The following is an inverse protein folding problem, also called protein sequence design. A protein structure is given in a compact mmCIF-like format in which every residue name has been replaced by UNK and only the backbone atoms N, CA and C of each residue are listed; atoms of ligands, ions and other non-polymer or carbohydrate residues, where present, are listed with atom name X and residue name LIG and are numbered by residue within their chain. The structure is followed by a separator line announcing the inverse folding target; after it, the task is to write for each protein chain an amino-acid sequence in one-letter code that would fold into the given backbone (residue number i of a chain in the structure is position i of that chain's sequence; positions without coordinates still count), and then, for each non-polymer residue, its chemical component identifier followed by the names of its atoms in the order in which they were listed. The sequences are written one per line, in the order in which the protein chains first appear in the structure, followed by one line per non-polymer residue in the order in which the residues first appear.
data_IF_604722000201
#
_entry.id   IF_604722000201
#
_cell.length_a   1.000
_cell.length_b   1.000
_cell.length_c   1.000
_cell.angle_alpha   90.00
_cell.angle_beta   90.00
_cell.angle_gamma   90.00
#
_symmetry.space_group_name_H-M   'P 1'
#
loop_
_entity.id
_entity.type
_entity.pdbx_description
1 polymer ?
#
# COMPACT_ATOMS: atom_id res chain seq x y z
N UNK A 1 16.72 15.53 -20.47
CA UNK A 1 17.95 15.90 -20.07
C UNK A 1 18.06 17.33 -19.90
N UNK A 2 17.42 18.25 -20.18
CA UNK A 2 17.81 20.11 -20.06
C UNK A 2 17.76 20.04 -18.49
N UNK A 3 17.62 19.45 -17.62
CA UNK A 3 17.30 19.34 -16.16
C UNK A 3 17.96 19.33 -15.29
N UNK A 4 19.67 18.45 -16.32
CA UNK A 4 20.53 18.02 -14.91
C UNK A 4 21.40 18.63 -15.03
N UNK A 5 21.87 18.88 -13.57
CA UNK A 5 23.41 19.57 -13.33
C UNK A 5 24.29 19.71 -14.26
N UNK A 6 24.02 21.00 -14.44
CA UNK A 6 26.07 21.07 -14.84
C UNK A 6 26.89 20.31 -14.78
N UNK A 7 27.66 19.68 -15.85
CA UNK A 7 29.06 18.47 -15.46
C UNK A 7 28.29 17.16 -14.74
N UNK A 8 27.09 16.98 -15.14
CA UNK A 8 26.44 15.87 -14.75
C UNK A 8 27.14 14.41 -15.32
N UNK A 9 27.49 14.50 -16.92
CA UNK A 9 27.96 13.46 -17.29
C UNK A 9 29.57 13.17 -17.24
N UNK A 10 30.06 14.56 -16.53
CA UNK A 10 31.52 14.34 -16.37
C UNK A 10 31.96 13.92 -14.84
N UNK A 11 31.09 13.03 -14.42
CA UNK A 11 30.87 12.77 -12.72
C UNK A 11 31.08 11.80 -13.00
N UNK A 12 31.54 10.60 -12.58
CA UNK A 12 30.88 9.53 -12.63
C UNK A 12 29.75 9.29 -11.66
N UNK A 13 28.46 8.52 -11.65
CA UNK A 13 27.67 8.51 -10.78
C UNK A 13 27.04 7.23 -10.79
N UNK A 14 27.10 6.52 -8.94
CA UNK A 14 26.63 7.53 -8.01
C UNK A 14 28.22 7.96 -7.69
N UNK A 15 27.91 9.14 -7.20
CA UNK A 15 29.32 9.56 -5.78
C UNK A 15 28.20 10.23 -4.71
N UNK A 16 28.45 9.67 -3.54
CA UNK A 16 27.94 9.97 -2.21
C UNK A 16 29.10 12.15 -2.27
N UNK A 17 28.68 12.58 -1.34
CA UNK A 17 29.41 13.78 -1.10
C UNK A 17 30.97 13.48 -0.49
N UNK A 18 30.71 12.26 0.10
CA UNK A 18 32.32 11.78 0.61
C UNK A 18 33.22 11.54 -0.05
N UNK A 19 32.78 11.64 -1.09
CA UNK A 19 33.50 10.54 -2.34
C UNK A 19 33.70 9.16 -2.36
N UNK A 20 32.83 8.41 -1.84
CA UNK A 20 32.30 7.25 -1.44
C UNK A 20 31.66 6.97 -2.61
N UNK A 21 32.26 5.51 -3.25
CA UNK A 21 31.51 4.92 -4.64
C UNK A 21 32.34 4.55 -5.65
N UNK A 22 32.58 3.62 -6.69
CA UNK A 22 33.75 3.42 -7.08
C UNK A 22 33.01 4.02 -8.88
N UNK A 23 33.73 4.10 -9.65
CA UNK A 23 33.82 4.59 -11.52
C UNK A 23 32.85 3.66 -12.12
N UNK A 24 31.81 3.87 -12.37
CA UNK A 24 30.94 3.12 -13.58
C UNK A 24 31.14 3.62 -14.91
N UNK A 25 31.71 3.44 -15.93
CA UNK A 25 31.77 3.43 -17.52
C UNK A 25 31.09 3.16 -18.34
N UNK A 26 30.35 2.19 -17.72
CA UNK A 26 29.13 1.27 -18.54
C UNK A 26 27.74 1.93 -18.90
N UNK A 27 26.93 1.20 -20.09
CA UNK A 27 25.47 1.89 -19.90
C UNK A 27 25.23 1.69 -18.73
N UNK A 28 24.00 3.05 -18.63
CA UNK A 28 23.06 2.77 -17.40
C UNK A 28 22.30 3.70 -17.32
N UNK A 29 21.04 3.32 -16.47
CA UNK A 29 19.86 4.51 -16.53
C UNK A 29 20.58 5.48 -15.30
N UNK A 30 21.16 6.62 -15.69
CA UNK A 30 21.36 7.63 -14.89
C UNK A 30 20.57 7.77 -13.66
N UNK A 31 19.35 8.51 -14.33
CA UNK A 31 17.75 8.93 -13.79
C UNK A 31 17.77 8.40 -12.57
N UNK A 32 18.08 6.63 -12.87
CA UNK A 32 17.53 5.87 -11.71
C UNK A 32 18.43 5.73 -10.86
N UNK A 33 19.72 5.68 -11.33
CA UNK A 33 20.84 5.32 -9.78
C UNK A 33 21.08 7.01 -9.53
N UNK A 34 20.36 7.96 -9.88
CA UNK A 34 20.45 9.23 -9.03
C UNK A 34 19.02 9.13 -7.36
N UNK A 35 18.06 8.06 -8.61
CA UNK A 35 16.80 8.05 -7.55
C UNK A 35 17.19 6.67 -6.64
N UNK A 36 18.17 6.04 -6.58
CA UNK A 36 18.44 5.04 -5.62
C UNK A 36 19.67 5.03 -4.76
N UNK A 37 20.54 6.17 -4.75
CA UNK A 37 21.87 6.38 -4.16
C UNK A 37 21.93 5.24 -3.53
N UNK A 38 21.74 4.90 -2.35
CA UNK A 38 22.06 3.71 -1.72
C UNK A 38 22.14 2.34 -2.05
N UNK A 39 21.36 2.11 -3.35
CA UNK A 39 21.50 0.81 -4.22
C UNK A 39 22.87 0.49 -4.31
N UNK A 40 23.62 2.23 -5.16
CA UNK A 40 24.48 1.74 -5.62
C UNK A 40 25.77 1.89 -4.77
N UNK A 41 25.38 2.95 -4.07
CA UNK A 41 26.71 3.27 -3.23
C UNK A 41 25.67 3.25 -1.58
N UNK A 42 25.96 1.79 -1.26
CA UNK A 42 25.34 1.13 0.53
C UNK A 42 25.91 2.09 1.31
N UNK A 43 25.32 2.27 2.93
CA UNK A 43 26.09 2.52 3.36
C UNK A 43 26.92 1.86 4.09
N UNK A 44 28.15 2.09 4.78
CA UNK A 44 29.44 1.37 5.57
C UNK A 44 28.25 0.25 6.39
N UNK A 45 27.25 0.63 6.96
CA UNK A 45 26.30 -0.52 7.88
C UNK A 45 25.76 -1.81 7.36
N UNK A 46 25.54 -1.63 5.72
CA UNK A 46 24.72 -2.84 4.89
C UNK A 46 25.63 -3.85 5.37
N UNK A 47 25.09 -4.96 5.25
CA UNK A 47 26.27 -6.36 5.11
C UNK A 47 25.55 -7.61 4.43
N UNK A 48 25.96 -8.36 4.34
CA UNK A 48 25.13 -9.73 4.15
C UNK A 48 24.48 -9.42 2.60
N UNK A 49 23.37 -10.46 2.50
CA UNK A 49 22.38 -10.29 1.46
C UNK A 49 21.17 -10.62 1.90
N UNK A 50 20.68 -9.16 1.61
CA UNK A 50 18.94 -9.24 1.66
C UNK A 50 17.95 -9.18 0.32
N UNK A 51 17.20 -10.15 -0.25
CA UNK A 51 16.77 -10.07 -1.05
C UNK A 51 16.42 -8.56 -1.25
N UNK A 52 15.71 -8.39 -2.80
CA UNK A 52 14.96 -7.03 -3.19
C UNK A 52 13.82 -7.03 -2.11
N UNK A 53 13.73 -5.96 -1.59
CA UNK A 53 12.29 -4.88 -0.72
C UNK A 53 11.48 -4.17 -1.52
N UNK A 54 12.02 -3.66 -2.88
CA UNK A 54 11.25 -2.57 -3.41
C UNK A 54 10.87 -3.26 -4.92
N UNK A 55 9.58 -2.38 -5.07
CA UNK A 55 9.13 -2.37 -6.49
C UNK A 55 8.46 -1.01 -6.52
N UNK A 56 8.41 -0.56 -8.16
CA UNK A 56 7.54 0.46 -8.72
C UNK A 56 6.47 -0.02 -9.29
N UNK A 57 5.58 0.68 -9.31
CA UNK A 57 3.87 0.76 -10.02
C UNK A 57 4.12 0.72 -11.41
N UNK A 58 5.63 2.22 -11.32
CA UNK A 58 6.29 2.59 -12.33
C UNK A 58 6.71 1.71 -13.63
N UNK A 59 7.23 0.88 -13.41
CA UNK A 59 7.71 -0.20 -13.95
C UNK A 59 6.97 -1.80 -14.07
N UNK A 60 5.74 -1.61 -13.29
CA UNK A 60 4.92 -2.78 -13.60
C UNK A 60 4.03 -2.52 -15.46
N UNK A 61 3.26 -3.36 -15.76
CA UNK A 61 2.85 -3.88 -16.68
C UNK A 61 1.30 -3.05 -17.13
N UNK A 62 0.68 -1.82 -18.02
CA UNK A 62 -0.51 -1.74 -17.50
C UNK A 62 -1.37 -2.32 -18.55
N UNK A 63 -2.55 -2.69 -17.59
CA UNK A 63 -3.98 -3.33 -18.92
C UNK A 63 -4.53 -1.81 -18.88
N UNK A 64 -4.68 -1.88 -20.32
CA UNK A 64 -5.51 -0.54 -21.00
C UNK A 64 -6.85 -1.32 -21.49
N UNK A 65 -8.11 -0.73 -20.76
CA UNK A 65 -9.32 -0.58 -21.31
C UNK A 65 -9.88 0.56 -21.52
N UNK A 66 -11.23 0.45 -21.88
CA UNK A 66 -12.12 1.47 -22.40
C UNK A 66 -12.62 2.55 -21.02
N UNK A 67 -13.30 1.82 -20.16
CA UNK A 67 -13.18 2.22 -18.61
C UNK A 67 -12.48 3.12 -17.52
N UNK A 68 -10.96 2.42 -18.06
CA UNK A 68 -9.85 2.72 -17.44
C UNK A 68 -8.86 1.92 -17.50
N UNK A 69 -7.46 1.61 -16.23
CA UNK A 69 -6.67 0.83 -16.74
C UNK A 69 -5.74 0.00 -15.23
N UNK A 70 -5.56 -0.54 -14.99
CA UNK A 70 -4.70 -1.42 -14.11
C UNK A 70 -3.23 -1.81 -13.71
N UNK A 71 -2.68 -1.66 -13.37
CA UNK A 71 -1.90 -2.36 -12.76
C UNK A 71 -1.46 -3.12 -11.44
N UNK A 72 -0.42 -4.31 -11.50
CA UNK A 72 -0.27 -4.75 -10.28
C UNK A 72 1.33 -5.34 -9.61
N UNK A 73 1.38 -5.23 -8.31
CA UNK A 73 2.44 -5.92 -8.16
C UNK A 73 2.48 -6.92 -7.09
N UNK A 74 2.67 -8.45 -7.12
CA UNK A 74 2.17 -9.38 -6.95
C UNK A 74 3.81 -9.98 -6.59
N UNK A 75 3.75 -10.95 -6.28
CA UNK A 75 4.98 -12.30 -6.43
C UNK A 75 5.89 -12.08 -7.72
N UNK A 76 5.28 -11.95 -8.78
CA UNK A 76 5.91 -11.66 -10.01
C UNK A 76 6.49 -10.82 -10.03
N UNK A 77 6.79 -9.59 -9.26
CA UNK A 77 7.09 -8.52 -9.83
C UNK A 77 8.26 -8.15 -8.07
N UNK A 78 7.95 -8.75 -6.92
CA UNK A 78 8.84 -8.57 -5.81
C UNK A 78 8.13 -10.30 -5.13
N UNK A 79 8.99 -10.90 -5.49
CA UNK A 79 8.98 -12.46 -4.96
C UNK A 79 8.61 -12.60 -3.61
N UNK A 80 9.28 -11.56 -2.98
CA UNK A 80 9.37 -11.75 -1.37
C UNK A 80 8.21 -11.11 -0.78
N UNK A 81 7.01 -10.61 -1.32
CA UNK A 81 5.85 -10.26 -0.94
C UNK A 81 4.52 -11.52 -1.41
N UNK A 82 4.79 -12.16 -0.10
CA UNK A 82 4.22 -13.82 -0.01
C UNK A 82 2.69 -13.73 0.51
N UNK A 83 2.50 -12.30 1.27
CA UNK A 83 1.51 -12.19 2.32
C UNK A 83 0.47 -11.59 1.46
N UNK A 84 0.41 -9.97 0.99
CA UNK A 84 -0.26 -9.05 0.38
C UNK A 84 0.22 -9.17 -1.11
N UNK A 85 -0.24 -8.61 -2.15
CA UNK A 85 -0.52 -8.17 -3.44
C UNK A 85 -1.17 -6.36 -3.83
N UNK A 86 -0.53 -5.85 -4.29
CA UNK A 86 -1.05 -4.48 -4.69
C UNK A 86 -1.44 -4.11 -6.11
N UNK A 87 -2.94 -3.74 -6.40
CA UNK A 87 -2.99 -3.03 -7.41
C UNK A 87 -3.43 -1.38 -8.07
N UNK A 88 -2.63 -1.08 -8.28
CA UNK A 88 -3.24 0.18 -8.62
C UNK A 88 -4.22 0.73 -9.81
N UNK A 89 -5.19 0.86 -9.70
CA UNK A 89 -6.91 1.25 -10.56
C UNK A 89 -6.88 2.58 -11.00
N UNK A 90 -7.51 2.73 -12.57
CA UNK A 90 -7.52 4.23 -12.60
C UNK A 90 -8.95 3.55 -13.47
N UNK A 91 -10.26 4.65 -13.21
CA UNK A 91 -11.78 4.25 -13.72
C UNK A 91 -12.17 6.14 -14.27
N UNK A 92 -12.62 6.32 -15.67
CA UNK A 92 -13.07 7.14 -16.32
C UNK A 92 -13.72 7.39 -15.95
N UNK A 93 -14.92 8.83 -15.97
CA UNK A 93 -15.90 9.15 -15.45
C UNK A 93 -17.08 8.06 -16.37
N UNK A 94 -17.59 7.53 -15.19
CA UNK A 94 -18.35 6.47 -15.84
C UNK A 94 -17.98 4.93 -15.93
N UNK A 95 -16.52 5.01 -16.14
CA UNK A 95 -15.78 3.79 -15.89
C UNK A 95 -16.52 2.74 -14.89
N UNK A 96 -16.35 1.41 -15.23
CA UNK A 96 -16.55 0.70 -14.41
C UNK A 96 -15.85 -0.60 -14.32
N UNK A 97 -15.16 -0.76 -13.15
CA UNK A 97 -14.84 -2.92 -12.67
C UNK A 97 -16.13 -3.18 -12.26
N UNK A 98 -16.31 -4.18 -13.41
CA UNK A 98 -17.24 -5.20 -13.69
C UNK A 98 -17.64 -5.94 -11.89
N UNK A 99 -19.03 -6.12 -12.01
CA UNK A 99 -19.79 -7.50 -10.99
C UNK A 99 -18.66 -8.81 -10.73
N UNK A 100 -17.62 -8.32 -10.01
CA UNK A 100 -17.03 -9.28 -9.72
C UNK A 100 -17.03 -10.11 -8.12
N UNK A 101 -16.63 -11.15 -7.94
CA UNK A 101 -15.85 -10.96 -6.63
C UNK A 101 -14.77 -12.19 -6.57
N UNK A 102 -13.68 -12.22 -5.18
CA UNK A 102 -12.43 -13.14 -5.43
C UNK A 102 -12.59 -13.50 -3.90
N UNK A 103 -11.45 -14.86 -3.83
CA UNK A 103 -11.27 -15.91 -2.53
C UNK A 103 -10.60 -14.81 -1.40
N UNK A 104 -9.70 -13.43 -1.90
CA UNK A 104 -9.24 -12.82 -0.83
C UNK A 104 -10.11 -11.84 -0.39
N UNK A 105 -9.77 -10.92 0.75
CA UNK A 105 -10.20 -10.05 1.22
C UNK A 105 -9.35 -8.55 0.39
N UNK A 106 -10.44 -7.88 0.60
CA UNK A 106 -9.54 -6.57 -0.53
C UNK A 106 -9.76 -5.21 0.18
N UNK A 107 -8.78 -4.69 0.38
CA UNK A 107 -8.70 -3.19 1.11
C UNK A 107 -8.29 -2.23 0.18
N UNK A 108 -8.69 -1.40 0.14
CA UNK A 108 -8.64 -0.24 -0.92
C UNK A 108 -8.72 1.20 -0.03
N UNK A 109 -7.55 1.76 -1.17
CA UNK A 109 -7.91 3.62 -0.62
C UNK A 109 -7.86 4.30 -1.95
N UNK A 110 -8.71 5.03 -1.58
CA UNK A 110 -8.86 5.92 -2.79
C UNK A 110 -7.42 7.45 -2.89
N UNK A 111 -7.11 7.44 -3.62
CA UNK A 111 -5.84 8.13 -4.41
C UNK A 111 -6.52 9.52 -4.74
N UNK A 112 -7.18 9.54 -5.76
CA UNK A 112 -7.47 10.48 -6.31
C UNK A 112 -9.46 10.74 -7.38
N UNK A 113 -9.90 11.52 -7.32
CA UNK A 113 -11.25 11.67 -7.66
C UNK A 113 -12.36 10.73 -7.18
N UNK A 114 -13.49 10.12 -7.56
CA UNK A 114 -14.43 9.55 -6.43
C UNK A 114 -14.86 8.54 -7.33
N UNK A 115 -15.56 7.82 -6.28
CA UNK A 115 -15.89 6.55 -6.83
C UNK A 115 -16.94 6.01 -6.06
N UNK A 116 -18.24 5.55 -6.94
CA UNK A 116 -19.17 4.73 -6.35
C UNK A 116 -19.21 2.81 -6.33
N UNK A 117 -18.88 2.62 -5.19
CA UNK A 117 -18.80 1.26 -4.80
C UNK A 117 -20.37 0.51 -4.36
N UNK A 118 -20.21 -0.86 -4.43
CA UNK A 118 -21.59 -1.46 -4.81
C UNK A 118 -21.06 -2.77 -3.66
N UNK A 119 -21.88 -3.68 -2.86
CA UNK A 119 -21.49 -4.89 -2.40
C UNK A 119 -23.31 -5.76 -1.93
N UNK A 120 -23.20 -6.48 -1.85
CA UNK A 120 -23.93 -7.29 -1.57
C UNK A 120 -23.37 -8.64 -0.34
N UNK A 121 -23.47 -8.99 0.79
CA UNK A 121 -23.12 -9.73 1.78
C UNK A 121 -24.03 -11.25 1.40
N UNK A 122 -24.04 -12.41 2.01
CA UNK A 122 -24.64 -13.98 2.06
C UNK A 122 -25.70 -13.55 2.56
N UNK A 123 -26.51 -12.86 3.28
CA UNK A 123 -27.49 -12.75 3.70
C UNK A 123 -28.58 -11.72 3.06
N UNK A 124 -27.90 -11.40 2.05
CA UNK A 124 -29.02 -10.74 1.22
C UNK A 124 -28.71 -9.72 1.63
N UNK A 125 -28.39 -8.88 2.45
CA UNK A 125 -27.69 -7.17 2.59
C UNK A 125 -27.38 -6.37 1.56
N UNK A 126 -27.54 -5.24 1.32
CA UNK A 126 -27.05 -4.63 0.23
C UNK A 126 -25.81 -3.46 0.71
N UNK A 127 -25.06 -2.98 0.10
CA UNK A 127 -24.27 -1.70 0.71
C UNK A 127 -24.04 -0.65 -0.78
N UNK A 128 -24.17 0.36 -0.94
CA UNK A 128 -23.57 1.42 -1.64
C UNK A 128 -23.26 2.84 -0.66
N UNK A 129 -21.86 3.22 -1.88
CA UNK A 129 -21.38 4.26 -1.02
C UNK A 129 -20.92 5.19 -2.02
N UNK A 130 -20.47 6.33 -2.00
CA UNK A 130 -19.48 7.47 -2.70
C UNK A 130 -18.70 7.13 -1.97
N UNK A 131 -16.86 7.02 -2.42
CA UNK A 131 -15.67 7.20 -1.83
C UNK A 131 -15.33 8.19 -2.56
N UNK A 132 -14.09 8.93 -1.67
CA UNK A 132 -13.26 9.91 -2.01
C UNK A 132 -12.20 9.93 -1.82
N UNK A 133 -11.14 11.10 -1.95
CA UNK A 133 -9.80 10.87 -1.95
C UNK A 133 -9.33 10.69 0.09
N UNK A 134 -8.57 9.98 0.14
CA UNK A 134 -8.63 9.58 1.78
C UNK A 134 -9.38 8.64 2.62
N UNK A 135 -10.39 8.57 1.65
CA UNK A 135 -11.21 7.50 2.15
C UNK A 135 -10.82 5.75 1.59
N UNK A 136 -11.20 4.63 2.44
CA UNK A 136 -10.55 3.40 2.42
C UNK A 136 -12.19 2.85 2.21
N UNK A 137 -11.68 1.44 1.72
CA UNK A 137 -12.94 0.38 1.64
C UNK A 137 -11.98 -0.81 1.90
N UNK A 138 -13.26 -2.00 2.57
CA UNK A 138 -12.71 -3.35 2.43
C UNK A 138 -13.91 -4.45 2.15
N UNK A 139 -13.92 -5.19 1.12
CA UNK A 139 -14.40 -6.59 0.95
C UNK A 139 -13.93 -7.58 1.62
N UNK A 140 -15.24 -8.29 2.34
CA UNK A 140 -14.83 -9.77 2.96
C UNK A 140 -14.10 -10.52 1.31
N UNK A 141 -13.56 -12.07 1.86
CA UNK A 141 -13.59 -12.81 1.17
C UNK A 141 -14.74 -13.43 0.41
N UNK A 142 -15.33 -13.06 -1.14
CA UNK A 142 -15.87 -13.98 -1.31
C UNK A 142 -17.75 -12.67 -1.88
N UNK A 143 -17.20 -11.85 -1.25
CA UNK A 143 -18.54 -10.52 -1.29
C UNK A 143 -18.80 -10.21 -2.83
N UNK A 144 -19.52 -10.31 -3.55
CA UNK A 144 -19.52 -9.83 -4.61
C UNK A 144 -19.65 -8.35 -4.58
N UNK A 145 -19.14 -7.58 -5.67
CA UNK A 145 -18.65 -6.02 -5.64
C UNK A 145 -18.50 -5.65 -6.87
N UNK A 146 -18.76 -4.34 -6.69
CA UNK A 146 -18.26 -3.15 -8.44
C UNK A 146 -18.16 -2.07 -7.68
N UNK A 147 -17.15 -1.09 -8.57
CA UNK A 147 -17.02 0.02 -8.47
C UNK A 147 -16.91 0.96 -9.70
N UNK A 148 -17.08 2.02 -9.64
CA UNK A 148 -17.67 2.80 -10.88
C UNK A 148 -17.21 4.34 -10.69
N UNK A 149 -16.39 5.12 -11.40
CA UNK A 149 -16.28 6.75 -11.55
C UNK A 149 -17.12 6.97 -11.47
N UNK A 150 -17.23 8.24 -10.73
CA UNK A 150 -18.13 9.25 -10.46
C UNK A 150 -17.88 10.52 -12.35
N UNK A 151 -18.15 11.67 -11.21
CA UNK A 151 -17.93 12.83 -12.65
C UNK A 151 -16.81 13.49 -12.66
N UNK A 152 -15.72 13.15 -12.12
CA UNK A 152 -14.34 13.19 -12.09
C UNK A 152 -13.39 11.89 -12.35
N UNK A 153 -13.68 11.05 -12.81
CA UNK A 153 -13.01 9.97 -12.14
C UNK A 153 -12.51 9.51 -11.00
N UNK A 154 -11.69 8.42 -10.89
CA UNK A 154 -10.55 8.07 -9.77
C UNK A 154 -9.99 7.51 -10.19
N UNK A 155 -8.64 6.81 -9.02
CA UNK A 155 -7.30 6.34 -9.48
C UNK A 155 -7.33 5.83 -7.75
N UNK A 156 -7.23 4.57 -7.60
CA UNK A 156 -6.81 4.21 -6.33
C UNK A 156 -6.36 2.62 -5.90
N UNK A 157 -5.68 2.20 -4.93
CA UNK A 157 -4.91 1.28 -4.40
C UNK A 157 -5.81 -0.13 -3.74
N UNK A 158 -5.76 -0.75 -4.51
CA UNK A 158 -6.42 -2.10 -3.87
C UNK A 158 -5.63 -2.88 -3.39
N UNK A 159 -5.35 -3.68 -2.19
CA UNK A 159 -4.42 -4.49 -1.17
C UNK A 159 -5.35 -5.84 -1.26
N UNK A 160 -4.68 -7.15 -1.37
CA UNK A 160 -5.29 -8.28 -1.04
C UNK A 160 -4.17 -9.22 -0.34
N UNK A 161 -4.80 -10.04 0.60
CA UNK A 161 -4.50 -10.99 1.61
C UNK A 161 -3.97 -11.61 0.75
N UNK A 162 -3.15 -12.17 -0.64
CA UNK A 162 -2.47 -13.01 -0.44
C UNK A 162 -1.91 -12.68 -2.04
N UNK A 163 -0.03 -12.57 -1.59
CA UNK A 163 0.98 -12.31 -2.58
C UNK A 163 0.61 -12.80 -4.06
N UNK A 164 0.37 -14.27 -3.92
CA UNK A 164 -0.33 -14.45 -5.25
C UNK A 164 -1.57 -14.16 -6.18
N UNK A 165 -2.11 -12.80 -5.35
CA UNK A 165 -3.50 -12.89 -6.32
C UNK A 165 -3.26 -12.06 -7.37
N UNK A 166 -3.67 -12.32 -8.56
CA UNK A 166 -4.13 -11.23 -9.90
C UNK A 166 -5.05 -11.38 -9.99
N UNK A 167 -5.46 -10.05 -10.46
CA UNK A 167 -6.93 -8.75 -10.82
C UNK A 167 -6.99 -9.53 -11.76
N UNK A 168 -6.65 -10.38 -12.86
CA UNK A 168 -7.07 -10.81 -14.02
C UNK A 168 -7.67 -12.44 -13.95
N UNK A 169 -7.48 -13.47 -12.64
CA UNK A 169 -7.76 -14.06 -12.41
C UNK A 169 -9.56 -13.44 -11.27
N UNK A 170 -10.12 -12.81 -11.49
CA UNK A 170 -11.30 -12.92 -10.55
C UNK A 170 -12.53 -13.51 -11.10
N UNK A 171 -13.53 -13.79 -10.50
CA UNK A 171 -14.64 -14.23 -10.66
C UNK A 171 -15.62 -13.34 -11.09
N UNK A 172 -15.72 -13.22 -12.10
CA UNK A 172 -16.80 -12.02 -13.16
C UNK A 172 -17.98 -12.70 -13.49
N UNK A 173 -18.58 -11.57 -13.44
CA UNK A 173 -20.23 -12.17 -14.10
C UNK A 173 -20.74 -12.33 -15.45
N UNK A 174 -20.09 -11.57 -15.96
CA UNK A 174 -20.04 -11.74 -17.37
C UNK A 174 -19.35 -13.04 -18.22
N UNK A 175 -17.92 -13.41 -17.52
CA UNK A 175 -16.96 -14.94 -17.60
C UNK A 175 -17.71 -15.81 -17.09
N UNK A 176 -18.84 -15.85 -15.97
CA UNK A 176 -19.75 -16.90 -15.91
C UNK A 176 -21.05 -16.96 -16.34
N UNK A 177 -21.63 -16.10 -16.84
CA UNK A 177 -22.68 -16.10 -17.81
C UNK A 177 -22.21 -16.78 -19.15
N UNK A 178 -20.86 -16.08 -19.48
CA UNK A 178 -20.72 -16.61 -20.51
C UNK A 178 -19.82 -18.66 -20.98
N UNK A 179 -20.19 -18.81 -19.90
CA UNK A 179 -19.89 -19.93 -19.41
C UNK A 179 -20.74 -21.17 -18.80
N UNK A 180 -21.76 -20.60 -18.63
CA UNK A 180 -23.06 -20.99 -18.25
C UNK A 180 -24.19 -21.06 -19.64
N UNK A 181 -24.47 -22.58 -19.48
CA UNK A 181 -25.44 -23.41 -20.93
C UNK A 181 -26.89 -22.32 -20.44
N UNK A 182 -27.22 -21.53 -21.70
CA UNK A 182 -28.36 -20.66 -21.96
C UNK A 182 -29.93 -21.36 -21.09
N UNK A 183 -29.81 -22.47 -21.32
CA UNK A 183 -31.07 -23.11 -21.01
C UNK A 183 -31.03 -23.48 -19.43
N UNK A 184 -29.65 -23.64 -18.92
CA UNK A 184 -29.28 -23.10 -17.53
C UNK A 184 -29.59 -21.51 -16.68
N UNK A 185 -29.15 -20.67 -17.58
CA UNK A 185 -29.63 -19.80 -17.05
C UNK A 185 -31.20 -19.03 -17.47
N UNK A 186 -31.85 -19.80 -18.40
CA UNK A 186 -33.20 -19.39 -18.80
C UNK A 186 -33.85 -19.94 -17.25
N UNK A 187 -33.81 -21.42 -17.06
CA UNK A 187 -33.98 -22.42 -15.85
C UNK A 187 -33.88 -20.99 -14.00
N UNK A 188 -32.80 -20.81 -14.26
CA UNK A 188 -32.40 -19.59 -13.27
C UNK A 188 -33.11 -19.18 -12.73
N UNK A 189 -33.79 -17.86 -13.99
CA UNK A 189 -34.07 -16.78 -13.56
C UNK A 189 -35.62 -16.34 -14.47
N UNK A 190 -35.63 -18.03 -14.98
CA UNK A 190 -37.34 -17.95 -15.30
C UNK A 190 -37.80 -17.14 -16.42
N UNK A 191 -36.86 -16.93 -17.21
CA UNK A 191 -37.00 -16.08 -18.50
C UNK A 191 -36.46 -16.63 -19.87
N UNK A 192 -36.93 -16.23 -20.47
CA UNK A 192 -36.90 -16.87 -22.44
C UNK A 192 -35.04 -16.61 -22.53
N UNK A 193 -34.53 -17.97 -23.49
CA UNK A 193 -33.32 -18.20 -23.68
C UNK A 193 -32.70 -16.83 -24.43
N UNK A 194 -33.31 -16.50 -25.25
CA UNK A 194 -32.93 -15.61 -26.07
C UNK A 194 -32.58 -14.17 -25.74
N UNK A 195 -33.28 -13.69 -24.04
CA UNK A 195 -32.98 -12.99 -22.70
C UNK A 195 -31.68 -13.04 -22.82
N UNK A 196 -30.48 -13.79 -23.44
CA UNK A 196 -29.17 -14.02 -23.42
C UNK A 196 -28.63 -13.80 -24.13
N UNK A 197 -29.01 -13.43 -25.15
CA UNK A 197 -28.40 -13.57 -26.69
C UNK A 197 -27.16 -12.58 -26.92
N UNK A 198 -27.16 -11.57 -25.83
CA UNK A 198 -26.13 -10.26 -25.75
C UNK A 198 -25.26 -10.70 -24.38
N UNK A 199 -25.26 -11.58 -24.27
CA UNK A 199 -23.73 -11.96 -22.64
C UNK A 199 -22.57 -12.14 -23.85
N UNK A 200 -21.68 -10.89 -22.83
CA UNK A 200 -20.28 -11.03 -23.42
C UNK A 200 -19.72 -12.39 -23.69
N UNK A 201 -19.23 -12.67 -24.84
CA UNK A 201 -18.71 -14.00 -24.74
C UNK A 201 -17.40 -14.32 -24.20
N UNK A 202 -16.64 -13.21 -23.04
CA UNK A 202 -15.40 -13.09 -22.61
C UNK A 202 -15.80 -11.97 -21.18
N UNK A 203 -14.97 -11.96 -20.35
CA UNK A 203 -14.66 -11.01 -19.07
C UNK A 203 -14.61 -9.55 -19.57
N UNK A 204 -15.71 -8.81 -19.23
CA UNK A 204 -15.00 -7.23 -19.31
C UNK A 204 -14.23 -6.60 -18.81
N UNK A 205 -13.84 -6.98 -17.81
CA UNK A 205 -12.99 -6.26 -16.49
C UNK A 205 -13.51 -5.07 -16.17
N UNK A 206 -12.94 -4.31 -17.20
CA UNK A 206 -12.69 -2.69 -16.79
C UNK A 206 -13.97 -1.99 -18.39
N UNK A 207 -14.93 -1.69 -18.35
CA UNK A 207 -15.42 -0.69 -19.50
C UNK A 207 -16.87 0.35 -18.79
N UNK A 208 -16.75 0.95 -20.05
CA UNK A 208 -17.41 2.48 -19.83
C UNK A 208 -18.75 2.34 -20.06
N UNK A 209 -19.22 2.94 -18.85
CA UNK A 209 -20.78 3.31 -19.14
C UNK A 209 -21.04 5.06 -18.91
N UNK A 210 -22.16 5.38 -18.77
CA UNK A 210 -22.63 6.46 -18.70
C UNK A 210 -21.91 6.63 -16.91
N UNK A 211 -21.82 8.16 -16.26
CA UNK A 211 -21.69 8.69 -14.84
C UNK A 211 -23.01 8.60 -14.31
N UNK A 212 -22.87 7.57 -13.11
CA UNK A 212 -24.17 7.59 -12.67
C UNK A 212 -25.09 9.03 -11.84
N UNK A 213 -26.19 8.48 -11.72
CA UNK A 213 -26.51 9.59 -11.14
C UNK A 213 -26.81 9.63 -9.42
N UNK A 214 -27.20 10.50 -9.05
CA UNK A 214 -27.01 10.53 -7.98
C UNK A 214 -27.59 9.12 -6.61
N UNK A 215 -26.76 9.58 -5.67
CA UNK A 215 -26.47 8.40 -4.76
C UNK A 215 -28.15 7.37 -4.43
N UNK A 216 -29.18 8.37 -4.41
CA UNK A 216 -30.51 8.23 -3.73
C UNK A 216 -31.22 7.44 -5.15
N UNK A 217 -30.97 8.05 -6.29
CA UNK A 217 -31.49 7.35 -7.01
C UNK A 217 -31.29 5.53 -7.98
N UNK A 218 -29.81 5.42 -6.82
CA UNK A 218 -29.68 4.22 -7.47
C UNK A 218 -30.07 2.92 -6.13
N UNK A 219 -30.33 3.60 -5.33
CA UNK A 219 -29.93 2.49 -4.02
C UNK A 219 -31.76 1.58 -4.00
N UNK A 220 -31.11 0.55 -4.02
CA UNK A 220 -32.35 -0.87 -3.97
C UNK A 220 -32.48 -1.32 -2.99
N UNK A 221 -33.80 -0.98 -2.73
CA UNK A 221 -34.14 -1.58 -1.41
C UNK A 221 -34.25 -3.56 -1.48
N UNK A 222 -33.11 -3.59 -0.11
CA UNK A 222 -33.42 -4.88 0.20
C UNK A 222 -34.53 -5.72 0.79
N UNK A 223 -35.00 -6.64 0.87
CA UNK A 223 -36.28 -6.96 2.04
C UNK A 223 -35.46 -7.38 3.07
N UNK A 224 -33.68 -7.78 3.37
CA UNK A 224 -32.91 -7.72 4.44
C UNK A 224 -32.05 -6.99 4.82
N UNK A 225 -32.93 -5.80 4.37
CA UNK A 225 -31.71 -4.29 4.70
C UNK A 225 -30.42 -4.17 4.25
N UNK A 226 -29.86 -3.31 5.01
CA UNK A 226 -28.43 -3.03 4.52
C UNK A 226 -27.20 -3.43 5.15
N UNK A 227 -26.31 -3.74 5.21
CA UNK A 227 -25.18 -4.73 5.76
C UNK A 227 -25.16 -3.95 7.25
N UNK A 228 -24.89 -4.71 8.21
CA UNK A 228 -24.46 -4.46 9.68
C UNK A 228 -23.86 -3.46 9.97
N UNK A 229 -22.62 -3.61 9.03
CA UNK A 229 -21.00 -3.19 9.65
C UNK A 229 -21.06 -2.90 8.02
N UNK A 230 -20.75 -1.38 7.86
CA UNK A 230 -19.99 -0.19 6.66
C UNK A 230 -19.21 -1.35 6.34
N UNK A 231 -18.89 -1.10 4.82
CA UNK A 231 -17.70 -1.40 4.32
C UNK A 231 -16.63 -0.40 3.58
N UNK A 232 -17.23 1.12 4.23
CA UNK A 232 -16.55 2.12 3.96
C UNK A 232 -16.14 2.80 5.19
N UNK A 233 -14.48 3.30 5.55
CA UNK A 233 -13.78 4.18 6.60
C UNK A 233 -13.33 5.11 5.84
N UNK A 234 -13.52 6.43 6.79
CA UNK A 234 -13.22 7.67 6.23
C UNK A 234 -12.08 7.74 7.15
N UNK A 235 -10.60 6.95 6.49
CA UNK A 235 -9.58 7.24 7.25
C UNK A 235 -9.18 9.16 7.23
N UNK A 236 -9.13 9.73 6.49
CA UNK A 236 -8.17 11.62 6.75
C UNK A 236 -9.19 11.76 8.02
N UNK A 237 -10.90 11.54 8.03
CA UNK A 237 -11.69 12.15 8.90
C UNK A 237 -10.97 11.51 10.13
N UNK A 238 -10.19 10.40 10.83
CA UNK A 238 -9.77 9.81 11.93
C UNK A 238 -8.93 11.02 12.69
N UNK A 239 -8.69 10.72 13.74
CA UNK A 239 -7.54 12.04 14.55
C UNK A 239 -6.18 11.44 14.15
N UNK A 240 -5.58 11.92 13.92
CA UNK A 240 -3.90 11.18 14.01
C UNK A 240 -3.63 11.02 15.50
N UNK A 241 -2.42 10.16 15.62
CA UNK A 241 -1.54 10.01 16.89
C UNK A 241 -0.31 11.22 16.28
N UNK A 242 -0.47 12.09 17.18
CA UNK A 242 0.77 12.96 16.64
C UNK A 242 1.76 13.05 17.91
N UNK A 243 3.27 13.10 17.14
CA UNK A 243 4.22 12.98 17.63
C UNK A 243 5.29 13.88 17.39
N UNK A 244 6.39 14.31 17.83
CA UNK A 244 7.37 15.38 17.25
C UNK A 244 8.17 15.51 15.99
N UNK A 245 7.61 14.55 15.33
CA UNK A 245 8.16 14.26 14.11
C UNK A 245 7.03 14.05 12.99
N UNK A 246 5.99 13.72 13.12
CA UNK A 246 5.03 13.52 12.33
C UNK A 246 3.74 12.99 12.79
N UNK A 247 2.98 11.96 12.19
CA UNK A 247 1.58 11.55 13.06
C UNK A 247 1.14 10.17 12.19
N UNK A 248 0.71 9.84 12.75
CA UNK A 248 -0.01 8.02 12.60
C UNK A 248 -1.20 7.99 12.80
N UNK A 249 -2.24 7.49 11.50
CA UNK A 249 -3.58 7.12 11.68
C UNK A 249 -3.34 5.54 11.71
N UNK A 250 -3.99 4.59 12.76
CA UNK A 250 -3.73 3.57 12.47
C UNK A 250 -4.95 2.98 12.22
N UNK A 251 -5.86 1.89 11.65
CA UNK A 251 -7.22 1.05 10.86
C UNK A 251 -7.22 -0.20 11.09
N UNK A 252 -7.67 -0.49 11.91
CA UNK A 252 -7.85 -2.51 12.08
C UNK A 252 -9.35 -2.67 12.53
N UNK A 253 -9.19 -4.02 12.94
CA UNK A 253 -10.62 -4.84 13.03
C UNK A 253 -11.31 -3.77 14.66
N UNK A 254 -10.90 -2.47 15.19
CA UNK A 254 -10.73 -2.17 16.81
C UNK A 254 -11.75 -0.70 16.31
N UNK A 255 -11.40 -0.53 15.33
CA UNK A 255 -12.20 0.94 14.30
C UNK A 255 -12.50 0.95 13.12
N UNK A 256 -12.25 -0.65 12.32
CA UNK A 256 -12.89 -0.18 11.16
C UNK A 256 -13.37 -2.12 11.37
N UNK A 257 -14.08 -2.72 11.54
CA UNK A 257 -14.76 -3.75 12.44
C UNK A 257 -14.73 -5.15 11.27
N UNK A 258 -15.47 -4.42 10.16
CA UNK A 258 -15.35 -5.51 8.92
C UNK A 258 -13.49 -6.29 8.09
N UNK A 259 -12.66 -5.36 8.68
CA UNK A 259 -11.78 -5.53 7.85
C UNK A 259 -10.55 -6.16 9.16
N UNK A 260 -11.04 -7.54 8.80
CA UNK A 260 -10.68 -8.87 9.53
C UNK A 260 -9.30 -9.01 9.15
N UNK A 261 -8.99 -9.16 7.96
CA UNK A 261 -7.60 -9.65 7.35
C UNK A 261 -6.80 -8.87 6.94
N UNK A 262 -6.89 -7.58 6.59
CA UNK A 262 -5.63 -6.73 6.51
C UNK A 262 -6.13 -5.22 7.59
N UNK A 263 -5.04 -5.06 8.46
CA UNK A 263 -4.71 -3.78 9.15
C UNK A 263 -4.00 -2.72 8.37
N UNK A 264 -3.86 -1.60 8.51
CA UNK A 264 -3.11 -0.06 7.88
C UNK A 264 -2.61 0.45 8.91
N UNK A 265 -1.39 1.10 8.41
CA UNK A 265 -1.78 2.54 9.38
C UNK A 265 -0.98 3.66 8.18
N UNK A 266 -1.56 4.50 8.05
CA UNK A 266 -1.14 6.33 7.30
C UNK A 266 -0.22 6.72 8.18
N UNK A 267 1.16 6.79 7.89
CA UNK A 267 2.12 7.43 8.32
C UNK A 267 2.61 8.69 7.33
N UNK A 268 2.83 9.77 8.09
CA UNK A 268 2.98 10.91 8.17
C UNK A 268 4.86 11.68 8.62
N UNK A 269 5.67 11.52 7.71
CA UNK A 269 6.63 11.73 8.24
C UNK A 269 7.41 13.45 8.14
N UNK A 270 7.69 14.77 8.75
CA UNK A 270 8.38 15.81 8.55
C UNK A 270 9.69 15.61 7.58
N UNK A 271 9.75 16.77 7.11
CA UNK A 271 11.39 16.34 6.80
C UNK A 271 12.65 16.12 8.34
N UNK A 272 13.34 15.85 7.65
CA UNK A 272 14.60 15.70 8.93
C UNK A 272 14.07 14.56 9.97
N UNK A 273 12.70 14.31 9.98
CA UNK A 273 12.48 13.23 10.97
C UNK A 273 12.30 11.49 10.31
N UNK A 274 12.10 10.83 10.96
CA UNK A 274 11.86 9.11 11.23
C UNK A 274 10.77 8.76 11.76
N UNK A 275 10.08 7.13 10.66
CA UNK A 275 9.40 6.32 11.67
C UNK A 275 10.83 5.46 12.88
N UNK A 276 10.25 5.47 13.57
CA UNK A 276 11.19 4.68 14.68
C UNK A 276 11.76 3.47 14.25
N UNK A 277 12.96 3.13 15.13
CA UNK A 277 13.48 1.73 14.68
C UNK A 277 12.19 0.61 15.87
N UNK A 278 11.89 0.11 14.99
CA UNK A 278 10.82 -0.91 15.60
C UNK A 278 10.65 -2.35 14.50
N UNK A 279 9.98 -3.11 14.90
CA UNK A 279 9.05 -4.32 13.97
C UNK A 279 8.27 -4.81 14.67
N UNK A 280 8.04 -5.61 13.38
CA UNK A 280 6.19 -6.04 13.57
C UNK A 280 6.01 -7.29 14.38
N UNK A 281 5.63 -7.78 15.15
CA UNK A 281 5.65 -9.35 15.99
C UNK A 281 4.81 -10.03 15.51
N UNK A 282 3.57 -9.77 14.57
CA UNK A 282 2.34 -10.71 14.08
C UNK A 282 2.98 -10.70 12.68
N UNK A 283 3.17 -9.87 11.81
CA UNK A 283 3.14 -10.07 10.07
C UNK A 283 4.39 -9.47 9.61
N UNK A 284 4.73 -9.86 7.99
CA UNK A 284 5.29 -9.29 7.50
C UNK A 284 4.45 -8.01 7.27
N UNK A 285 5.39 -6.82 6.33
CA UNK A 285 5.04 -5.35 6.08
C UNK A 285 4.71 -5.43 4.66
N UNK A 286 3.84 -5.01 4.33
CA UNK A 286 3.57 -4.25 2.75
C UNK A 286 3.73 -2.83 3.19
N UNK A 287 3.97 -1.89 1.92
CA UNK A 287 4.45 -0.80 2.29
C UNK A 287 4.12 -0.02 0.90
N UNK A 288 3.27 1.04 0.61
CA UNK A 288 3.22 1.73 -0.33
C UNK A 288 3.33 3.34 -0.09
N UNK A 289 4.19 4.21 -0.63
CA UNK A 289 4.65 5.53 -0.50
C UNK A 289 3.56 6.69 -1.78
N UNK A 290 2.97 7.52 -0.80
CA UNK A 290 1.87 8.32 -1.77
C UNK A 290 2.66 9.46 -1.93
N UNK A 291 3.79 9.78 -0.96
CA UNK A 291 4.26 11.18 -1.25
C UNK A 291 5.61 10.90 -0.82
N UNK A 292 6.63 12.25 -1.17
CA UNK A 292 8.02 12.47 -0.32
C UNK A 292 9.00 11.28 -0.76
N UNK A 293 10.06 11.49 -0.52
CA UNK A 293 10.96 10.48 -0.60
C UNK A 293 11.74 9.66 0.63
N UNK A 294 11.61 8.37 1.02
CA UNK A 294 11.80 7.72 2.19
C UNK A 294 13.21 7.05 2.02
N UNK A 295 13.84 6.41 3.01
CA UNK A 295 15.46 5.63 2.58
C UNK A 295 14.65 4.76 4.51
N UNK A 296 14.71 3.48 4.34
CA UNK A 296 14.54 2.17 5.02
C UNK A 296 15.68 1.41 4.88
N UNK A 297 16.23 1.26 6.21
CA UNK A 297 17.40 0.32 6.43
C UNK A 297 16.54 -1.54 6.94
N UNK A 298 16.65 -1.99 6.26
CA UNK A 298 15.88 -3.27 7.10
C UNK A 298 17.24 -4.38 7.57
N UNK A 299 17.26 -4.97 8.73
CA UNK A 299 17.88 -5.37 9.64
C UNK A 299 17.49 -7.08 9.30
N UNK A 300 17.75 -7.91 9.49
CA UNK A 300 17.74 -9.52 9.65
C UNK A 300 18.78 -9.77 10.51
N UNK A 301 18.58 -11.39 11.12
CA UNK A 301 19.72 -11.95 11.75
C UNK A 301 20.90 -11.95 11.35
N UNK A 302 21.98 -12.34 12.27
CA UNK A 302 23.10 -12.81 11.62
C UNK A 302 24.35 -11.16 10.77
N UNK A 303 23.69 -10.29 11.73
CA UNK A 303 24.43 -9.67 11.31
C UNK A 303 24.25 -8.47 9.90
N UNK A 304 23.22 -9.49 9.20
CA UNK A 304 22.45 -8.56 7.45
C UNK A 304 21.84 -7.37 7.35
N UNK A 305 22.15 -6.67 6.55
CA UNK A 305 21.44 -4.99 6.89
C UNK A 305 21.43 -4.98 5.57
N UNK A 306 20.52 -4.41 4.96
CA UNK A 306 20.24 -3.90 3.67
C UNK A 306 19.30 -1.98 3.16
N UNK A 307 19.70 -1.38 2.78
CA UNK A 307 18.90 0.62 2.44
C UNK A 307 18.59 0.20 1.23
N UNK A 308 17.51 0.95 1.21
CA UNK A 308 16.08 1.05 -0.05
C UNK A 308 15.72 2.31 0.44
N UNK A 309 15.76 3.17 -1.22
CA UNK A 309 15.51 4.66 -1.28
C UNK A 309 14.39 4.28 -1.89
N UNK A 310 13.18 5.39 -1.31
CA UNK A 310 11.93 4.61 -2.03
C UNK A 310 11.16 6.29 -2.06
N UNK A 311 10.10 6.23 -2.88
CA UNK A 311 9.32 7.59 -3.42
C UNK A 311 7.67 7.52 -3.68
N UNK A 312 6.97 8.32 -4.48
CA UNK A 312 6.08 8.15 -4.42
C UNK A 312 5.70 6.83 -4.97
N UNK A 313 4.50 5.77 -5.58
CA UNK A 313 4.41 4.86 -6.56
C UNK A 313 4.81 3.94 -6.01
N UNK A 314 6.04 4.09 -5.18
CA UNK A 314 7.02 2.60 -4.48
C UNK A 314 6.33 1.69 -3.65
N UNK A 315 6.43 0.37 -4.03
CA UNK A 315 6.33 -0.73 -2.90
C UNK A 315 7.37 -1.15 -2.18
N UNK A 316 7.11 -0.83 -0.78
CA UNK A 316 8.32 -1.36 -0.22
C UNK A 316 8.00 -2.97 0.87
N UNK A 317 8.79 -3.81 1.05
CA UNK A 317 8.31 -4.68 1.97
C UNK A 317 9.38 -5.25 2.90
N UNK A 318 9.04 -5.91 3.97
CA UNK A 318 9.59 -5.81 5.34
C UNK A 318 9.11 -7.06 6.01
N UNK A 319 10.52 -8.29 5.77
CA UNK A 319 9.80 -9.51 6.30
C UNK A 319 9.70 -9.47 7.96
N UNK A 320 8.45 -10.32 8.05
CA UNK A 320 8.84 -10.49 9.67
C UNK A 320 9.29 -10.52 10.36
N UNK A 321 8.81 -9.91 11.82
CA UNK A 321 9.96 -9.42 12.57
C UNK A 321 11.52 -9.19 12.34
N UNK A 322 11.16 -8.19 11.55
CA UNK A 322 12.62 -7.79 10.90
C UNK A 322 12.90 -6.35 11.29
N UNK A 323 14.09 -6.36 12.08
CA UNK A 323 13.82 -4.64 12.75
C UNK A 323 14.45 -3.70 11.59
N UNK A 324 13.58 -2.24 11.42
CA UNK A 324 13.80 -1.43 10.50
C UNK A 324 13.06 -0.16 10.83
N UNK A 325 13.29 1.18 10.10
CA UNK A 325 13.08 2.13 9.81
C UNK A 325 13.15 2.94 8.73
N UNK A 326 12.39 3.78 8.66
CA UNK A 326 11.92 4.67 7.76
C UNK A 326 12.20 5.83 7.59
N UNK A 327 13.44 7.02 7.10
CA UNK A 327 13.94 8.33 7.00
C UNK A 327 12.82 9.13 5.95
N UNK A 328 12.83 10.58 6.31
CA UNK A 328 12.17 11.33 5.48
C UNK A 328 13.49 11.91 4.98
N UNK A 329 14.20 11.50 3.58
CA UNK A 329 15.57 12.27 3.55
C UNK A 329 14.86 13.32 1.81
N UNK A 330 13.88 13.72 1.92
CA UNK A 330 13.13 14.71 1.30
C UNK A 330 13.50 16.10 1.96
N UNK A 331 12.59 17.13 0.55
CA UNK A 331 12.51 18.29 1.65
C UNK A 331 10.77 18.71 1.79
N UNK A 332 9.69 17.82 1.25
CA UNK A 332 8.30 17.92 2.09
C UNK A 332 8.28 16.46 2.95
N UNK A 333 7.16 17.07 3.38
CA UNK A 333 6.06 15.23 4.34
C UNK A 333 6.44 14.39 3.38
N UNK A 334 6.54 13.00 3.90
CA UNK A 334 6.69 11.68 3.40
C UNK A 334 5.35 11.41 4.28
N UNK A 335 4.81 10.84 2.91
CA UNK A 335 3.60 9.92 3.22
C UNK A 335 3.22 8.58 2.61
N UNK A 336 2.97 7.42 3.47
CA UNK A 336 2.93 6.46 3.42
C UNK A 336 2.15 5.67 3.81
N UNK A 337 1.19 4.36 3.50
CA UNK A 337 0.83 2.85 3.95
C UNK A 337 1.68 2.26 4.34
N UNK A 338 1.41 1.59 6.21
CA UNK A 338 1.85 0.09 5.78
C UNK A 338 0.80 -0.34 6.62
N UNK A 339 0.35 -1.88 5.53
CA UNK A 339 -0.15 -2.52 5.89
C UNK A 339 0.16 -4.35 5.98
N UNK A 340 -0.55 -5.13 6.43
CA UNK A 340 -0.24 -6.49 7.39
C UNK A 340 -1.55 -7.36 7.18
N UNK A 341 -1.32 -8.73 6.88
CA UNK A 341 -2.05 -9.55 6.87
C UNK A 341 -2.29 -10.20 7.93
N UNK A 342 -3.44 -8.94 8.49
CA UNK A 342 -4.02 -9.53 10.19
C UNK A 342 -5.20 -8.22 10.47
N UNK A 343 -5.81 -9.08 11.61
CA UNK A 343 -6.91 -7.86 11.81
C UNK A 343 -6.59 -6.94 12.84
N UNK A 344 -4.86 -6.94 13.13
CA UNK A 344 -4.68 -6.01 14.51
C UNK A 344 -3.35 -5.18 13.56
N UNK A 345 -3.27 -3.97 14.26
CA UNK A 345 -1.80 -3.64 13.76
C UNK A 345 -1.44 -3.40 15.25
N UNK A 346 0.13 -4.13 15.15
CA UNK A 346 1.15 -4.21 16.39
C UNK A 346 3.02 -4.04 15.62
N UNK A 347 2.84 -3.08 16.58
CA UNK A 347 4.63 -3.02 16.46
C UNK A 347 5.55 -2.70 17.84
N UNK A 348 6.91 -3.26 17.99
CA UNK A 348 7.41 -3.07 19.51
C UNK A 348 8.46 -2.44 18.97
N UNK A 349 8.79 -1.11 19.75
CA UNK A 349 9.37 0.41 19.47
C UNK A 349 10.92 -0.33 20.53
N UNK A 350 12.24 -0.32 19.38
CA UNK A 350 13.65 -0.35 19.96
C UNK A 350 13.77 0.27 21.37
N UNK A 351 13.27 1.57 21.53
CA UNK A 351 13.31 3.07 22.28
C UNK A 351 12.74 2.11 23.67
N UNK A 352 11.47 1.85 23.41
CA UNK A 352 10.76 1.83 24.51
C UNK A 352 10.93 0.60 25.13
N UNK A 353 11.16 -0.82 24.26
CA UNK A 353 11.62 -2.27 24.79
C UNK A 353 13.23 -2.08 26.08
N UNK A 354 14.16 -0.91 25.29
CA UNK A 354 14.87 -0.40 26.20
C UNK A 354 14.68 -0.11 27.37
N UNK A 355 13.74 0.93 27.21
CA UNK A 355 13.31 1.67 28.44
C UNK A 355 12.79 1.26 29.57
N UNK A 356 12.20 -0.27 28.92
CA UNK A 356 11.30 -0.89 29.84
C UNK A 356 11.88 -2.04 30.66
N UNK A 357 13.51 -2.63 30.13
CA UNK A 357 14.37 -3.66 30.13
C UNK A 357 15.33 -2.91 31.92
N UNK A 358 15.53 -3.79 32.77
CA UNK A 358 16.62 -3.52 33.89
C UNK A 358 17.58 -2.44 32.94
N UNK A 359 18.07 -1.54 33.55
CA UNK A 359 19.27 -0.40 32.94
C UNK A 359 20.64 -1.27 32.99
N UNK A 360 20.56 -2.04 33.78
CA UNK A 360 22.34 -2.34 33.89
C UNK A 360 22.59 -3.40 32.86
N UNK A 361 21.05 -3.92 32.15
CA UNK A 361 21.27 -5.47 31.54
C UNK A 361 21.33 -4.90 29.97
N UNK A 362 20.65 -3.43 29.80
CA UNK A 362 20.98 -2.68 28.75
C UNK A 362 21.96 -1.92 28.71
N UNK A 363 23.21 -1.54 29.19
CA UNK A 363 24.06 -0.75 29.89
C UNK A 363 25.17 -1.91 29.58
N UNK A 364 24.89 -3.14 30.25
CA UNK A 364 26.06 -4.17 30.06
C UNK A 364 26.17 -4.89 28.46
N UNK A 365 25.01 -5.26 27.86
CA UNK A 365 24.65 -5.62 26.62
C UNK A 365 25.19 -4.81 25.70
N UNK A 366 25.09 -3.22 25.50
CA UNK A 366 25.44 -2.67 24.49
C UNK A 366 26.53 -1.92 24.91
N UNK A 367 27.45 -1.59 26.25
CA UNK A 367 28.09 -0.83 26.31
C UNK A 367 28.47 0.60 26.46
N UNK A 368 27.03 1.08 26.48
CA UNK A 368 26.40 2.59 26.09
C UNK A 368 26.67 3.45 27.65
N UNK A 369 26.58 4.38 27.27
CA UNK A 369 26.79 5.30 28.54
C UNK A 369 25.11 6.02 29.00
N UNK A 370 25.49 6.95 30.55
CA UNK A 370 24.43 7.51 30.99
C UNK A 370 23.65 7.96 29.55
N UNK A 371 24.32 8.71 28.71
CA UNK A 371 23.66 9.78 27.53
C UNK A 371 22.43 9.35 26.89
N UNK A 372 22.79 7.69 26.71
CA UNK A 372 21.43 7.09 26.21
C UNK A 372 20.30 6.76 27.11
N UNK A 373 21.12 6.04 28.18
CA UNK A 373 20.35 5.75 29.21
C UNK A 373 19.41 6.52 29.88
N UNK A 374 19.46 7.67 29.65
CA UNK A 374 19.04 8.87 30.41
C UNK A 374 17.83 9.07 29.28
N UNK A 375 17.99 9.11 27.93
CA UNK A 375 17.04 9.32 26.83
C UNK A 375 15.97 8.33 26.35
N UNK A 376 16.55 7.60 27.39
CA UNK A 376 14.89 6.11 26.68
C UNK A 376 13.79 6.47 27.43
N UNK A 377 12.72 6.66 26.47
CA UNK A 377 11.59 6.59 26.64
C UNK A 377 10.79 5.39 27.04
N UNK A 378 9.98 5.63 28.00
CA UNK A 378 8.61 4.54 28.13
C UNK A 378 7.50 4.79 27.36
N UNK A 379 6.98 5.76 26.98
CA UNK A 379 6.29 5.94 25.83
C UNK A 379 6.38 5.63 24.69
N UNK A 380 5.58 5.00 23.87
CA UNK A 380 6.25 4.75 22.25
C UNK A 380 5.85 6.36 21.98
N UNK A 381 6.93 6.63 20.82
CA UNK A 381 6.72 7.37 19.97
C UNK A 381 7.08 6.95 18.21
N UNK A 382 5.91 6.97 17.69
CA UNK A 382 6.29 5.89 16.11
C UNK A 382 7.06 6.75 15.28
N UNK A 383 6.73 8.12 15.79
CA UNK A 383 7.44 8.97 14.35
C UNK A 383 8.41 10.25 15.20
N UNK A 384 9.75 10.03 15.02
CA UNK A 384 10.80 11.09 16.01
C UNK A 384 11.42 11.99 15.06
N UNK A 385 12.03 12.70 15.92
CA UNK A 385 12.38 14.40 14.85
C UNK A 385 13.75 14.39 16.46
N UNK A 386 14.93 14.52 16.03
CA UNK A 386 15.94 15.28 16.42
C UNK A 386 16.17 16.57 16.02
N UNK A 387 15.75 17.40 17.28
CA UNK A 387 16.11 19.04 16.79
C UNK A 387 17.78 19.49 16.23
N UNK A 388 18.79 18.64 16.09
CA UNK A 388 20.19 18.85 15.80
C UNK A 388 20.41 18.07 14.55
N UNK A 389 19.66 17.39 14.04
CA UNK A 389 19.68 16.27 12.88
C UNK A 389 19.30 17.17 11.35
N UNK A 390 20.49 17.16 10.90
CA UNK A 390 20.26 17.61 9.49
C UNK A 390 20.69 16.72 8.17
N UNK A 391 20.14 16.19 7.39
CA UNK A 391 20.42 15.05 6.54
C UNK A 391 21.38 15.65 5.66
N UNK A 392 21.24 17.10 5.00
CA UNK A 392 22.54 17.26 4.52
C UNK A 392 24.09 17.73 5.64
N UNK A 393 25.26 16.65 4.60
CA UNK A 393 26.48 16.91 5.77
C UNK A 393 26.60 18.97 5.37
N UNK A 394 26.88 19.60 6.19
CA UNK A 394 26.97 21.03 6.47
C UNK A 394 28.57 21.15 5.43
#
# INVERSE_FOLDING_TARGET
LENLPPGYFQVPQPIRGDGAGGVDKGPRDIMRDLENPDMLVPPATDAGLIPNLRFSFSDTHMTLNQGGWSREITVRELPIATTLAGVNMSLTPGGVRELHWHQQAEWSYMLLGHARITAVDQNGCNFIADVGPGDLWYFPPGIPHSIQGLEDGCEFLLVFDDGHFSDLNTLSISDWFAHTPKEVLSANFGVPIYAFDHIPSEQVYIYQDRVPGPIDSQKVQSPYGEVPQTFKHRLLAQPPLKTPGGSVRIVDSTNFPISKNIAAALVEIEPGAMRELHWHPNNDEWQYYLQGKGRMTVFTGNGTARTFDYRAGDVGYVPFATGHYIENTGTEPLWFLEMFKSDRFQDVSLNQWMALTPTELVRSNLQVGPELLEALRKEKWPVVKYPGFSYYPK
#
